data_IF_108723360378
#
_entry.id   IF_108723360378
#
_cell.length_a   1.000
_cell.length_b   1.000
_cell.length_c   1.000
_cell.angle_alpha   90.00
_cell.angle_beta   90.00
_cell.angle_gamma   90.00
#
_symmetry.space_group_name_H-M   'P 1'
#
loop_
_entity.id
_entity.type
_entity.pdbx_description
1 polymer ?
#
# COMPACT_ATOMS: atom_id res chain seq x y z
N UNK A 1 -11.62 13.30 -28.63
CA UNK A 1 -11.28 14.43 -28.46
C UNK A 1 -10.82 14.92 -27.02
N UNK A 2 -9.46 15.29 -26.45
CA UNK A 2 -9.32 15.36 -25.53
C UNK A 2 -10.45 16.65 -24.42
N UNK A 3 -11.07 16.98 -23.55
CA UNK A 3 -12.32 17.55 -22.86
C UNK A 3 -11.14 18.77 -22.90
N UNK A 4 -11.69 20.20 -22.72
CA UNK A 4 -11.55 21.23 -21.67
C UNK A 4 -10.39 20.82 -20.57
N UNK A 5 -11.62 20.28 -19.66
CA UNK A 5 -10.65 20.01 -18.45
C UNK A 5 -10.25 18.92 -18.41
N UNK A 6 -9.69 17.71 -19.40
CA UNK A 6 -8.46 16.83 -18.84
C UNK A 6 -7.39 18.02 -19.64
N UNK A 7 -7.52 18.68 -20.51
CA UNK A 7 -6.59 19.78 -20.86
C UNK A 7 -5.77 20.25 -20.16
N UNK A 8 -6.79 20.85 -19.03
CA UNK A 8 -6.01 21.87 -17.85
C UNK A 8 -5.67 20.66 -17.06
N UNK A 9 -6.14 19.50 -17.00
CA UNK A 9 -5.80 18.64 -15.59
C UNK A 9 -4.07 17.94 -16.02
N UNK A 10 -3.71 17.72 -17.16
CA UNK A 10 -2.58 17.48 -17.62
C UNK A 10 -1.72 18.99 -17.49
N UNK A 11 -2.03 20.03 -17.74
CA UNK A 11 -1.05 21.50 -17.53
C UNK A 11 -1.10 21.34 -16.45
N UNK A 12 -2.17 21.49 -15.58
CA UNK A 12 -1.48 21.51 -13.83
C UNK A 12 -0.74 20.09 -12.94
N UNK A 13 -1.02 19.17 -13.42
CA UNK A 13 -0.47 18.03 -13.85
C UNK A 13 1.27 18.16 -13.90
N UNK A 14 1.62 18.74 -14.86
CA UNK A 14 2.59 19.45 -15.91
C UNK A 14 3.62 20.09 -14.38
N UNK A 15 2.69 21.21 -14.14
CA UNK A 15 2.80 22.38 -13.24
C UNK A 15 3.49 21.72 -11.94
N UNK A 16 2.91 20.60 -11.54
CA UNK A 16 3.18 19.53 -10.17
C UNK A 16 1.94 20.42 -9.39
N UNK A 17 0.95 20.94 -9.69
CA UNK A 17 -0.40 21.14 -9.19
C UNK A 17 -1.56 20.45 -9.14
N UNK A 18 -0.70 19.00 -8.52
CA UNK A 18 -1.04 17.65 -8.15
C UNK A 18 -2.92 17.28 -7.83
N UNK A 19 -3.14 18.08 -6.32
CA UNK A 19 -4.70 18.70 -6.15
C UNK A 19 -5.58 19.03 -6.77
N UNK A 20 -5.27 20.72 -8.09
CA UNK A 20 -5.62 21.06 -8.74
C UNK A 20 -6.11 20.26 -9.94
N UNK A 21 -4.97 19.23 -10.47
CA UNK A 21 -5.17 18.42 -11.03
C UNK A 21 -6.02 17.27 -11.38
N UNK A 22 -6.55 16.91 -9.51
CA UNK A 22 -7.15 15.77 -9.24
C UNK A 22 -8.53 16.16 -9.37
N UNK A 23 -8.48 17.35 -9.22
CA UNK A 23 -10.44 18.25 -9.31
C UNK A 23 -10.56 18.24 -10.67
N UNK A 24 -9.76 18.73 -11.54
CA UNK A 24 -10.11 18.95 -13.27
C UNK A 24 -10.00 17.02 -13.73
N UNK A 25 -9.31 16.23 -12.99
CA UNK A 25 -9.43 15.18 -13.86
C UNK A 25 -11.18 14.58 -13.45
N UNK A 26 -11.62 15.08 -11.97
CA UNK A 26 -12.89 14.57 -11.70
C UNK A 26 -13.94 15.31 -12.18
N UNK A 27 -13.47 16.24 -12.73
CA UNK A 27 -14.41 16.95 -13.85
C UNK A 27 -14.58 16.66 -14.99
N UNK A 28 -13.60 16.16 -15.57
CA UNK A 28 -13.42 15.23 -16.95
C UNK A 28 -14.12 14.17 -16.96
N UNK A 29 -14.17 13.25 -15.82
CA UNK A 29 -14.73 12.46 -15.32
C UNK A 29 -16.02 12.60 -15.53
N UNK A 30 -16.79 13.66 -15.15
CA UNK A 30 -17.83 13.45 -15.03
C UNK A 30 -18.49 14.09 -16.67
N UNK A 31 -18.05 14.45 -17.29
CA UNK A 31 -18.08 14.56 -18.58
C UNK A 31 -18.03 13.51 -19.38
N UNK A 32 -17.08 12.62 -19.48
CA UNK A 32 -17.07 11.29 -19.85
C UNK A 32 -16.39 9.91 -19.26
N UNK A 33 -17.54 8.98 -18.77
CA UNK A 33 -17.11 8.51 -17.27
C UNK A 33 -16.64 7.06 -17.85
N UNK A 34 -16.19 6.73 -19.03
CA UNK A 34 -16.02 5.36 -19.68
C UNK A 34 -14.94 6.13 -20.31
N UNK A 35 -14.05 6.58 -19.97
CA UNK A 35 -12.42 7.17 -20.64
C UNK A 35 -11.70 6.73 -19.56
N UNK A 36 -11.24 5.49 -19.54
CA UNK A 36 -10.16 4.68 -18.89
C UNK A 36 -9.11 5.58 -18.69
N UNK A 37 -8.55 6.28 -19.21
CA UNK A 37 -7.30 6.86 -19.27
C UNK A 37 -7.61 8.34 -18.22
N UNK A 38 -8.12 8.69 -17.93
CA UNK A 38 -8.60 9.82 -16.88
C UNK A 38 -8.76 9.50 -15.54
N UNK A 39 -9.04 8.02 -15.50
CA UNK A 39 -8.88 7.87 -14.00
C UNK A 39 -7.13 6.82 -13.94
N UNK A 40 -6.72 6.49 -14.95
CA UNK A 40 -5.60 6.05 -14.85
C UNK A 40 -4.26 7.44 -15.00
N UNK A 41 -5.00 8.73 -15.13
CA UNK A 41 -3.81 10.22 -15.04
C UNK A 41 -4.64 10.49 -13.53
N UNK A 42 -5.70 10.25 -13.20
CA UNK A 42 -6.28 10.92 -12.10
C UNK A 42 -5.73 10.02 -11.10
N UNK A 43 -5.07 8.83 -10.90
CA UNK A 43 -4.52 7.68 -10.39
C UNK A 43 -3.33 8.70 -9.89
N UNK A 44 -2.68 8.62 -11.28
CA UNK A 44 -1.36 9.48 -11.23
C UNK A 44 -1.06 10.71 -10.32
N UNK A 45 -1.73 11.32 -10.44
CA UNK A 45 -1.72 12.65 -9.64
C UNK A 45 -2.29 12.35 -7.70
N UNK A 46 -3.26 10.83 -7.76
CA UNK A 46 -3.46 10.75 -6.56
C UNK A 46 -2.28 10.17 -5.79
N UNK A 47 -1.32 8.90 -6.64
CA UNK A 47 0.11 9.02 -6.12
C UNK A 47 1.21 10.24 -5.78
N UNK A 48 1.11 11.36 -6.46
CA UNK A 48 1.73 12.22 -6.05
C UNK A 48 1.14 12.77 -4.55
N UNK A 49 0.19 12.91 -4.60
CA UNK A 49 -0.61 13.58 -3.37
C UNK A 49 0.08 12.28 -2.26
N UNK A 50 0.74 11.57 -2.41
CA UNK A 50 0.79 10.09 -1.41
C UNK A 50 -0.64 9.32 -1.16
N UNK A 51 -1.98 9.67 -1.85
CA UNK A 51 -3.25 9.47 -1.89
C UNK A 51 -3.38 7.92 -2.53
N UNK A 52 -2.50 6.75 -1.92
CA UNK A 52 -2.61 5.40 -3.00
C UNK A 52 -3.71 4.83 -2.43
N UNK A 53 -4.78 4.56 -1.65
CA UNK A 53 -6.09 3.94 -1.67
C UNK A 53 -6.71 4.67 -2.19
N UNK A 54 -7.16 5.67 -3.06
CA UNK A 54 -7.67 6.17 -3.84
C UNK A 54 -6.90 6.06 -5.37
N UNK A 55 -5.48 6.10 -5.63
CA UNK A 55 -5.14 5.21 -6.57
C UNK A 55 -5.06 4.10 -7.01
N UNK A 56 -5.14 3.20 -6.10
CA UNK A 56 -5.89 1.81 -6.56
C UNK A 56 -7.37 1.83 -6.98
N UNK A 57 -8.13 2.56 -6.14
CA UNK A 57 -9.68 2.87 -6.57
C UNK A 57 -9.67 3.09 -8.22
N UNK A 58 -8.75 4.17 -8.66
CA UNK A 58 -8.86 4.44 -9.74
C UNK A 58 -8.44 3.64 -10.75
N UNK A 59 -7.04 3.32 -10.29
CA UNK A 59 -6.25 2.15 -11.00
C UNK A 59 -7.24 0.79 -12.07
N UNK A 60 -8.00 0.52 -10.99
CA UNK A 60 -9.36 -0.71 -10.48
C UNK A 60 -9.72 -0.40 -11.93
N UNK A 61 -11.01 0.94 -11.77
CA UNK A 61 -11.53 1.46 -12.36
C UNK A 61 -11.08 1.68 -13.67
N UNK A 62 -10.32 1.96 -14.20
CA UNK A 62 -9.76 2.35 -15.53
C UNK A 62 -9.15 0.88 -16.13
N UNK A 63 -8.97 -0.38 -15.22
CA UNK A 63 -8.49 -1.64 -16.02
C UNK A 63 -10.36 -2.31 -16.26
N UNK A 64 -11.07 -2.02 -15.33
CA UNK A 64 -12.33 -2.21 -16.07
C UNK A 64 -12.64 -1.57 -16.97
N UNK A 65 -12.98 -0.49 -17.69
CA UNK A 65 -13.25 0.13 -18.31
C UNK A 65 -12.19 -0.29 -19.79
N UNK A 66 -10.67 -0.19 -19.35
CA UNK A 66 -9.86 -0.67 -20.75
C UNK A 66 -8.76 -1.89 -20.01
N UNK A 67 -8.92 -2.80 -19.89
CA UNK A 67 -8.14 -4.09 -19.39
C UNK A 67 -7.18 -4.17 -19.93
N UNK A 68 -6.58 -3.26 -21.38
CA UNK A 68 -5.33 -3.54 -21.93
C UNK A 68 -4.32 -2.66 -21.73
N UNK A 69 -4.95 -1.01 -20.85
CA UNK A 69 -4.40 -0.33 -20.58
C UNK A 69 -2.90 -0.38 -19.79
N UNK A 70 -2.02 -0.67 -20.03
CA UNK A 70 -1.07 -0.61 -19.41
C UNK A 70 -0.29 0.14 -18.39
N UNK A 71 -0.77 1.41 -18.43
CA UNK A 71 -0.28 2.66 -17.48
C UNK A 71 -1.24 2.20 -16.28
N UNK A 72 -2.35 1.68 -16.53
CA UNK A 72 -3.30 1.52 -14.64
C UNK A 72 -3.02 0.40 -14.23
N UNK A 73 -2.43 -0.68 -14.80
CA UNK A 73 -1.41 -1.68 -14.44
C UNK A 73 -0.48 -1.03 -12.82
N UNK A 74 0.15 -0.36 -14.34
CA UNK A 74 1.82 0.33 -13.56
C UNK A 74 0.93 1.35 -12.39
N UNK A 75 -0.10 1.97 -12.62
CA UNK A 75 -0.51 3.13 -11.23
C UNK A 75 -0.53 2.05 -9.99
N UNK A 76 -2.03 0.89 -10.73
CA UNK A 76 -1.93 0.28 -9.61
C UNK A 76 -0.59 -0.45 -8.73
N UNK A 77 0.12 -0.98 -9.04
CA UNK A 77 1.27 -1.40 -8.82
C UNK A 77 2.37 -0.71 -7.58
N UNK A 78 2.22 0.64 -8.57
CA UNK A 78 3.30 1.89 -7.45
C UNK A 78 2.44 1.92 -6.49
N UNK A 79 1.09 2.08 -6.68
CA UNK A 79 0.01 2.50 -5.14
C UNK A 79 0.45 1.72 -4.11
N UNK A 80 -0.26 0.08 -4.91
CA UNK A 80 0.22 -1.22 -3.79
C UNK A 80 1.39 -1.36 -3.36
N UNK A 81 2.85 -1.00 -4.07
CA UNK A 81 3.98 -1.15 -3.29
C UNK A 81 3.90 0.17 -2.59
N UNK A 82 3.54 1.25 -2.41
CA UNK A 82 3.58 2.50 -1.53
C UNK A 82 2.91 1.82 -0.36
N UNK A 83 1.86 1.24 -0.09
CA UNK A 83 0.21 0.69 0.53
C UNK A 83 1.36 -0.74 1.22
N UNK A 84 2.69 -1.18 1.23
CA UNK A 84 3.25 -2.45 1.03
C UNK A 84 2.34 -3.89 1.35
N UNK A 85 1.69 -3.69 -0.21
CA UNK A 85 0.87 -4.36 -0.87
C UNK A 85 1.47 -5.51 -1.58
N UNK A 86 2.99 -5.97 -1.57
CA UNK A 86 3.73 -6.38 -2.56
C UNK A 86 2.91 -7.50 -3.23
N UNK A 87 2.38 -8.44 -2.92
CA UNK A 87 1.76 -9.48 -3.30
C UNK A 87 0.84 -9.11 -4.45
N UNK A 88 0.30 -8.05 -3.99
CA UNK A 88 -1.00 -7.61 -5.03
C UNK A 88 -0.55 -6.92 -5.98
N UNK A 89 0.67 -6.13 -6.11
CA UNK A 89 1.65 -5.20 -6.70
C UNK A 89 2.44 -6.30 -7.80
N UNK A 90 2.77 -7.39 -7.49
CA UNK A 90 3.48 -7.87 -8.55
C UNK A 90 2.75 -8.43 -9.06
N UNK A 91 1.35 -8.74 -9.05
CA UNK A 91 0.14 -9.70 -9.83
C UNK A 91 -0.47 -8.40 -10.50
N UNK A 92 -0.20 -7.20 -9.94
CA UNK A 92 -0.86 -6.05 -10.84
C UNK A 92 0.04 -6.11 -12.08
N UNK A 93 1.25 -5.64 -11.77
CA UNK A 93 2.32 -5.92 -12.71
C UNK A 93 2.76 -6.51 -13.91
N UNK A 94 2.31 -7.72 -13.46
CA UNK A 94 2.81 -8.80 -14.36
C UNK A 94 1.49 -8.72 -15.50
N UNK A 95 0.52 -8.62 -14.73
CA UNK A 95 -0.65 -8.50 -16.17
C UNK A 95 -0.42 -7.41 -16.36
N UNK A 96 0.12 -6.26 -16.56
CA UNK A 96 0.56 -4.63 -17.35
C UNK A 96 1.71 -5.16 -18.32
N UNK A 97 2.50 -5.83 -17.79
CA UNK A 97 3.44 -6.04 -18.73
C UNK A 97 3.38 -7.14 -20.11
N UNK A 98 2.18 -7.73 -19.56
CA UNK A 98 2.16 -8.38 -21.34
C UNK A 98 1.07 -7.76 -22.05
N UNK A 99 0.59 -6.43 -21.60
CA UNK A 99 0.13 -5.59 -22.68
C UNK A 99 1.29 -4.10 -22.88
N UNK A 100 2.77 -3.95 -21.92
CA UNK A 100 3.73 -3.25 -22.92
C UNK A 100 5.15 -3.70 -22.56
N UNK A 101 5.30 -5.06 -23.04
CA UNK A 101 6.60 -5.83 -23.33
C UNK A 101 7.48 -5.17 -23.08
N UNK A 102 8.18 -3.84 -23.89
CA UNK A 102 9.25 -3.16 -23.60
C UNK A 102 9.37 -2.05 -22.96
N UNK A 103 8.40 -2.18 -21.82
CA UNK A 103 8.54 -0.93 -20.44
C UNK A 103 8.88 -1.86 -19.53
N UNK A 104 9.94 -1.40 -19.08
CA UNK A 104 11.08 -1.43 -18.36
C UNK A 104 10.61 -1.47 -16.81
N UNK A 105 9.91 -0.30 -16.86
CA UNK A 105 9.70 -0.04 -15.41
C UNK A 105 8.68 -1.47 -14.62
N UNK A 106 7.95 -2.52 -15.74
CA UNK A 106 6.87 -3.12 -14.79
C UNK A 106 8.21 -4.33 -14.38
N UNK A 107 9.05 -4.82 -15.50
CA UNK A 107 10.09 -5.44 -14.85
C UNK A 107 10.91 -5.18 -13.29
N UNK A 108 11.61 -4.25 -13.69
CA UNK A 108 11.89 -3.21 -12.70
C UNK A 108 11.09 -3.19 -11.12
N UNK A 109 10.06 -3.03 -11.45
CA UNK A 109 8.83 -2.81 -9.89
C UNK A 109 8.31 -4.28 -9.43
N UNK A 110 8.44 -5.38 -10.68
CA UNK A 110 8.07 -6.68 -9.99
C UNK A 110 9.35 -7.32 -9.25
N UNK A 111 10.61 -6.78 -9.83
CA UNK A 111 11.81 -7.07 -8.86
C UNK A 111 12.01 -6.79 -7.67
N UNK A 112 11.25 -5.30 -7.57
CA UNK A 112 11.05 -4.70 -6.29
C UNK A 112 10.35 -5.51 -5.24
N UNK A 113 9.31 -5.81 -6.14
CA UNK A 113 8.68 -6.47 -4.97
C UNK A 113 8.72 -8.02 -4.73
N UNK A 114 9.39 -8.63 -5.65
CA UNK A 114 10.01 -10.28 -5.21
C UNK A 114 10.65 -10.34 -4.22
N UNK A 115 11.67 -8.54 -4.15
CA UNK A 115 12.76 -8.63 -2.64
C UNK A 115 12.41 -8.33 -1.41
N UNK A 116 11.19 -7.74 -1.78
CA UNK A 116 10.06 -6.93 -0.39
C UNK A 116 9.52 -8.42 -0.06
N UNK A 117 9.27 -9.10 -0.87
CA UNK A 117 8.59 -10.75 -0.55
C UNK A 117 9.40 -11.57 0.29
N UNK A 118 10.50 -11.44 -0.30
CA UNK A 118 11.23 -12.53 0.06
C UNK A 118 11.98 -12.06 1.65
N UNK A 119 12.18 -10.65 1.85
CA UNK A 119 12.20 -9.97 2.93
C UNK A 119 11.53 -10.54 4.19
N UNK A 120 10.19 -10.12 3.83
CA UNK A 120 8.99 -10.36 4.77
C UNK A 120 9.11 -11.90 5.66
N UNK A 121 9.09 -12.60 4.46
CA UNK A 121 9.33 -14.38 4.69
C UNK A 121 10.52 -14.53 5.76
N UNK A 122 11.90 -14.29 5.31
CA UNK A 122 12.94 -14.29 6.11
C UNK A 122 12.71 -13.62 7.36
N UNK A 123 11.55 -12.78 7.73
CA UNK A 123 11.50 -11.45 8.87
C UNK A 123 10.57 -12.53 10.16
N UNK A 124 9.84 -13.16 9.26
CA UNK A 124 8.81 -13.99 9.81
C UNK A 124 9.00 -15.40 10.58
N UNK A 125 10.27 -16.07 10.09
CA UNK A 125 11.08 -17.31 10.27
C UNK A 125 11.60 -16.93 11.49
N UNK A 126 12.05 -15.98 11.98
CA UNK A 126 12.79 -15.00 13.34
C UNK A 126 12.29 -15.42 14.34
N UNK A 127 10.61 -15.27 14.42
CA UNK A 127 9.62 -15.40 15.38
C UNK A 127 9.22 -16.36 16.22
N UNK A 128 9.46 -17.75 15.17
CA UNK A 128 8.50 -19.26 15.63
C UNK A 128 9.84 -19.82 15.89
N UNK A 129 11.43 -19.43 16.25
CA UNK A 129 12.31 -20.55 16.79
C UNK A 129 12.97 -20.00 18.12
N UNK A 130 12.25 -18.79 18.93
CA UNK A 130 12.55 -18.82 20.28
C UNK A 130 11.43 -19.03 21.46
N UNK A 131 10.69 -19.77 21.21
CA UNK A 131 9.95 -20.62 22.35
C UNK A 131 10.24 -22.55 22.37
N UNK A 132 11.19 -22.99 22.05
CA UNK A 132 11.39 -24.54 22.77
C UNK A 132 12.37 -25.00 23.43
N UNK A 133 12.54 -24.43 23.99
CA UNK A 133 14.26 -24.64 25.10
C UNK A 133 13.85 -24.04 26.98
N UNK A 134 13.19 -24.65 27.69
CA UNK A 134 14.39 -25.73 28.64
C UNK A 134 13.69 -26.24 28.92
N UNK A 135 13.68 -27.94 28.81
CA UNK A 135 13.56 -29.35 29.61
C UNK A 135 13.63 -28.74 31.09
N UNK A 136 13.04 -29.04 31.82
CA UNK A 136 13.27 -29.58 33.29
C UNK A 136 14.74 -30.25 33.73
N UNK A 137 15.46 -30.03 35.09
CA UNK A 137 16.53 -30.59 35.36
C UNK A 137 16.85 -29.79 36.41
N UNK A 138 16.68 -29.75 37.69
CA UNK A 138 17.32 -29.30 38.77
C UNK A 138 18.14 -30.36 39.14
N UNK A 139 19.82 -29.88 39.66
CA UNK A 139 19.52 -29.81 41.53
C UNK A 139 20.85 -29.10 42.21
N UNK A 140 20.26 -28.58 43.09
CA UNK A 140 20.95 -27.76 44.21
C UNK A 140 21.93 -27.61 44.44
N UNK A 141 23.00 -26.70 45.01
CA UNK A 141 24.31 -27.38 46.15
C UNK A 141 25.11 -25.94 46.60
N UNK A 142 25.08 -25.00 47.31
CA UNK A 142 26.39 -24.03 48.11
C UNK A 142 27.37 -23.75 47.58
N UNK A 143 27.73 -22.62 48.09
CA UNK A 143 28.66 -22.39 48.66
C UNK A 143 30.14 -21.09 48.10
N UNK A 144 29.93 -19.98 48.52
CA UNK A 144 31.07 -18.97 49.08
C UNK A 144 32.25 -19.24 48.65
N UNK A 145 32.71 -17.77 48.70
CA UNK A 145 33.87 -16.64 48.52
C UNK A 145 34.89 -17.35 48.05
N UNK A 146 35.73 -16.57 47.40
CA UNK A 146 37.51 -16.48 47.14
C UNK A 146 37.50 -14.54 46.33
N UNK A 147 38.59 -14.11 46.74
CA UNK A 147 38.59 -12.65 47.19
C UNK A 147 39.50 -11.75 46.21
N UNK A 148 39.88 -10.54 46.10
CA UNK A 148 41.01 -9.87 46.34
C UNK A 148 41.42 -9.58 44.36
N UNK A 149 41.35 -8.24 43.84
CA UNK A 149 42.15 -7.15 44.30
C UNK A 149 41.66 -6.28 43.66
N UNK A 150 42.06 -4.79 43.79
CA UNK A 150 42.18 -3.45 43.33
C UNK A 150 43.05 -2.66 42.45
N UNK A 151 42.54 -2.18 41.36
CA UNK A 151 43.06 -0.86 40.82
C UNK A 151 42.60 0.14 40.13
N UNK A 152 41.92 0.57 40.05
CA UNK A 152 42.31 2.69 40.90
C UNK A 152 42.81 3.60 39.93
N UNK A 153 41.39 4.26 39.51
CA UNK A 153 41.47 5.98 39.09
C UNK A 153 40.23 6.34 38.79
N UNK A 154 40.36 7.44 39.28
CA UNK A 154 39.46 8.00 39.67
C UNK A 154 39.02 9.45 39.15
N UNK A 155 37.24 9.68 38.99
CA UNK A 155 36.75 10.67 38.69
C UNK A 155 37.00 12.13 37.49
N UNK A 156 36.16 12.66 37.02
CA UNK A 156 34.75 13.68 37.53
C UNK A 156 33.85 13.50 36.73
N UNK A 157 32.57 13.54 36.39
CA UNK A 157 31.17 13.99 37.67
C UNK A 157 31.32 15.50 37.23
N UNK A 158 29.64 16.34 36.54
CA UNK A 158 28.73 15.99 36.87
C UNK A 158 27.64 16.75 36.07
N UNK A 159 26.64 16.43 35.19
CA UNK A 159 25.78 16.72 36.22
C UNK A 159 24.87 18.03 35.40
N UNK A 160 23.66 17.94 34.60
CA UNK A 160 22.47 17.73 35.05
C UNK A 160 21.41 17.31 34.06
N UNK A 161 20.36 16.45 34.82
CA UNK A 161 19.16 16.15 34.57
C UNK A 161 17.92 16.95 33.59
N UNK A 162 17.61 16.49 32.45
CA UNK A 162 15.90 16.21 32.32
C UNK A 162 15.27 15.28 31.20
N UNK A 163 14.73 14.50 31.66
CA UNK A 163 13.96 13.21 31.02
C UNK A 163 12.72 14.41 30.59
N UNK A 164 12.69 13.40 29.11
CA UNK A 164 11.42 12.98 28.51
C UNK A 164 11.55 11.97 27.53
N UNK A 165 11.44 10.90 28.22
CA UNK A 165 10.83 9.53 27.00
C UNK A 165 9.59 9.97 26.74
N UNK A 166 9.81 10.16 25.28
CA UNK A 166 8.11 10.26 24.21
C UNK A 166 8.49 9.04 23.68
N UNK A 167 8.45 7.43 24.51
CA UNK A 167 7.96 6.46 23.81
C UNK A 167 7.06 6.64 22.72
N UNK A 168 7.46 6.39 21.67
CA UNK A 168 6.35 6.66 20.42
C UNK A 168 6.58 4.89 20.10
N UNK A 169 5.68 4.51 20.67
CA UNK A 169 5.14 2.95 20.27
C UNK A 169 4.93 3.21 18.73
N UNK A 170 5.81 2.52 18.47
CA UNK A 170 5.59 2.15 17.08
C UNK A 170 4.02 1.36 16.27
N UNK A 171 3.24 2.12 16.37
CA UNK A 171 1.75 1.46 15.50
C UNK A 171 2.59 0.62 14.22
N UNK A 172 2.74 -0.59 15.08
CA UNK A 172 2.44 -1.51 13.79
C UNK A 172 1.26 -1.36 12.84
N UNK A 173 1.04 -0.74 11.68
CA UNK A 173 -0.46 -0.65 11.46
C UNK A 173 -0.79 -2.30 11.36
N UNK A 174 -1.99 -2.10 11.53
CA UNK A 174 -2.28 -3.37 11.53
C UNK A 174 -2.03 -3.75 9.49
N UNK A 175 -1.94 -5.00 9.71
CA UNK A 175 -1.58 -5.69 8.37
C UNK A 175 -2.92 -6.41 7.99
N UNK A 176 -4.02 -4.99 7.46
CA UNK A 176 -5.15 -5.55 6.83
C UNK A 176 -5.50 -5.67 5.94
N UNK A 177 -5.75 -6.87 5.60
CA UNK A 177 -6.81 -7.77 5.01
C UNK A 177 -7.41 -7.17 3.21
N UNK A 178 -6.67 -8.31 2.82
CA UNK A 178 -7.06 -8.22 1.63
C UNK A 178 -8.78 -8.07 0.77
N UNK A 179 -9.46 -8.16 2.09
CA UNK A 179 -11.04 -7.81 1.71
C UNK A 179 -11.98 -6.74 1.54
N UNK A 180 -11.20 -5.35 1.30
CA UNK A 180 -11.26 -4.60 1.37
C UNK A 180 -11.71 -4.05 0.00
N UNK A 181 -10.93 -4.07 -1.19
CA UNK A 181 -11.24 -4.13 -2.44
C UNK A 181 -11.77 -5.11 -3.17
N UNK A 182 -12.34 -6.34 -2.90
CA UNK A 182 -12.67 -7.65 -3.28
C UNK A 182 -14.37 -7.39 -2.94
N UNK A 183 -15.25 -6.35 -2.58
CA UNK A 183 -16.53 -6.36 -2.50
C UNK A 183 -17.23 -6.70 -3.73
N UNK A 184 -18.33 -7.28 -4.55
CA UNK A 184 -19.06 -7.37 -5.36
C UNK A 184 -20.20 -6.07 -4.67
N UNK A 185 -19.77 -5.20 -5.66
CA UNK A 185 -20.86 -4.26 -5.13
C UNK A 185 -22.64 -4.99 -5.03
N UNK A 186 -23.13 -5.79 -4.34
CA UNK A 186 -24.28 -5.68 -4.64
C UNK A 186 -25.97 -5.22 -5.20
N UNK A 187 -25.83 -4.73 -6.51
CA UNK A 187 -26.69 -3.86 -6.63
C UNK A 187 -28.22 -5.02 -6.59
N UNK A 188 -28.57 -4.18 -5.72
CA UNK A 188 -30.76 -4.83 -5.13
C UNK A 188 -31.58 -4.10 -5.96
N UNK A 189 -32.12 -4.53 -7.29
CA UNK A 189 -32.35 -3.98 -8.36
C UNK A 189 -34.43 -4.37 -7.55
N UNK A 190 -34.84 -3.78 -7.18
CA UNK A 190 -36.11 -3.66 -6.68
C UNK A 190 -37.33 -3.39 -8.23
N UNK A 191 -37.55 -4.44 -8.40
CA UNK A 191 -38.99 -4.38 -9.83
C UNK A 191 -40.04 -4.87 -9.15
N UNK A 192 -41.05 -3.62 -9.32
CA UNK A 192 -42.51 -3.91 -9.01
C UNK A 192 -43.29 -3.38 -10.14
N UNK A 193 -43.79 -5.15 -9.93
CA UNK A 193 -45.31 -5.61 -10.92
C UNK A 193 -46.03 -5.08 -10.76
N UNK A 194 -46.50 -4.24 -11.60
CA UNK A 194 -48.17 -3.61 -11.60
C UNK A 194 -49.06 -5.05 -12.39
N UNK A 195 -49.65 -5.47 -11.12
CA UNK A 195 -50.95 -5.99 -11.33
C UNK A 195 -51.82 -5.53 -12.66
N UNK A 196 -52.03 -6.06 -13.86
CA UNK A 196 -53.09 -5.49 -14.82
C UNK A 196 -54.64 -6.28 -14.16
N UNK A 197 -55.37 -5.56 -13.62
CA UNK A 197 -56.65 -6.23 -13.45
C UNK A 197 -57.59 -5.77 -14.75
N UNK A 198 -57.66 -7.15 -15.21
CA UNK A 198 -58.37 -7.34 -16.44
C UNK A 198 -59.85 -7.40 -16.43
N UNK A 199 -60.32 -6.10 -17.03
CA UNK A 199 -62.33 -6.19 -17.07
C UNK A 199 -62.68 -6.50 -17.46
N UNK A 200 -64.09 -7.52 -17.17
CA UNK A 200 -65.07 -8.14 -17.98
C UNK A 200 -66.03 -7.42 -18.65
#
# INVERSE_FOLDING_TARGET
>A
MATVPEKKAKEAFFDDEFALAVDLYSEAIRLDPNDANLFADRAQAHIKLNAFTEAVSDANKAIQLNPSLSKAYLRKGTACIKLEEYHTAKVALQNGAAFAQDDSRFANLIQQCDRFIEAEESSGLTSTLSSNGSITSVPSGNGSHFSNRNDGMTKEAEGDSLVSQKNEATLKRPKYRHEYYQKPEEVVVTLFAKEYQQAM
#
